data_IF_240333481405
#
_entry.id   IF_240333481405
#
_cell.length_a   1.000
_cell.length_b   1.000
_cell.length_c   1.000
_cell.angle_alpha   90.00
_cell.angle_beta   90.00
_cell.angle_gamma   90.00
#
_symmetry.space_group_name_H-M   'P 1'
#
loop_
_entity.id
_entity.type
_entity.pdbx_description
1 polymer ?
#
# COMPACT_ATOMS: atom_id res chain seq x y z
N UNK A 1 -18.12 68.94 -43.89
CA UNK A 1 -16.44 67.94 -43.84
C UNK A 1 -16.09 67.69 -42.56
N UNK A 2 -16.89 66.46 -41.61
CA UNK A 2 -16.46 65.87 -40.30
C UNK A 2 -15.58 65.04 -40.71
N UNK A 3 -14.31 64.87 -40.16
CA UNK A 3 -13.36 64.42 -39.46
C UNK A 3 -13.42 63.69 -39.05
N UNK A 4 -13.41 61.75 -38.43
CA UNK A 4 -13.65 61.14 -38.23
C UNK A 4 -12.11 60.59 -37.61
N UNK A 5 -11.98 60.63 -36.28
CA UNK A 5 -10.45 60.29 -35.37
C UNK A 5 -10.78 58.87 -35.52
N UNK A 6 -9.49 57.93 -35.62
CA UNK A 6 -8.74 56.46 -35.54
C UNK A 6 -9.26 56.50 -33.99
N UNK A 7 -9.96 55.45 -34.00
CA UNK A 7 -10.29 54.40 -32.74
C UNK A 7 -8.87 53.69 -32.40
N UNK A 8 -8.67 53.66 -31.54
CA UNK A 8 -7.34 53.47 -31.04
C UNK A 8 -8.58 51.37 -29.96
N UNK A 9 -7.88 50.92 -30.66
CA UNK A 9 -8.09 49.52 -30.20
C UNK A 9 -7.36 49.28 -28.87
N UNK A 10 -7.44 49.55 -28.06
CA UNK A 10 -7.00 48.69 -26.76
C UNK A 10 -6.87 47.40 -26.52
N UNK A 11 -6.16 46.61 -27.43
CA UNK A 11 -6.23 45.07 -26.87
C UNK A 11 -6.64 44.79 -25.22
N UNK A 12 -7.74 44.47 -24.72
CA UNK A 12 -7.96 43.96 -22.89
C UNK A 12 -7.49 42.94 -23.75
N UNK A 13 -6.10 42.43 -23.02
CA UNK A 13 -6.05 40.89 -22.78
C UNK A 13 -6.91 40.67 -21.64
N UNK A 14 -7.71 39.43 -21.99
CA UNK A 14 -8.65 38.60 -21.29
C UNK A 14 -8.26 38.72 -20.04
N UNK A 15 -8.37 38.60 -19.39
CA UNK A 15 -7.35 38.65 -17.23
C UNK A 15 -8.26 37.14 -17.21
N UNK A 16 -8.83 36.17 -17.92
CA UNK A 16 -8.88 34.92 -17.88
C UNK A 16 -7.72 34.61 -18.88
N UNK A 17 -7.22 34.86 -20.11
CA UNK A 17 -6.51 34.59 -20.60
C UNK A 17 -5.11 34.60 -19.86
N UNK A 18 -4.82 35.70 -19.15
CA UNK A 18 -3.74 35.92 -18.07
C UNK A 18 -3.69 34.85 -17.25
N UNK A 19 -4.59 34.77 -16.64
CA UNK A 19 -4.61 33.60 -15.43
C UNK A 19 -4.20 32.34 -16.42
N UNK A 20 -4.30 31.73 -16.91
CA UNK A 20 -4.33 30.24 -17.87
C UNK A 20 -3.00 30.19 -17.85
N UNK A 21 -2.28 31.30 -18.97
CA UNK A 21 -0.92 31.83 -18.62
C UNK A 21 -0.10 31.48 -17.13
N UNK A 22 -0.14 32.38 -16.28
CA UNK A 22 0.40 32.29 -14.94
C UNK A 22 0.17 30.61 -14.86
N UNK A 23 -0.83 29.93 -14.49
CA UNK A 23 -1.35 28.88 -14.45
C UNK A 23 0.18 27.69 -15.44
N UNK A 24 -0.38 27.62 -16.40
CA UNK A 24 1.12 26.75 -17.55
C UNK A 24 2.42 27.12 -17.11
N UNK A 25 2.77 28.46 -16.88
CA UNK A 25 3.97 28.83 -16.46
C UNK A 25 4.55 28.28 -15.13
N UNK A 26 3.87 28.49 -13.64
CA UNK A 26 3.66 27.72 -12.85
C UNK A 26 4.08 25.68 -12.99
N UNK A 27 2.98 25.57 -13.70
CA UNK A 27 3.26 24.13 -14.04
C UNK A 27 4.75 23.90 -14.92
N UNK A 28 4.84 24.66 -15.76
CA UNK A 28 6.16 24.27 -16.20
C UNK A 28 7.21 24.05 -15.35
N UNK A 29 7.57 25.73 -14.74
CA UNK A 29 8.69 25.45 -13.65
C UNK A 29 8.98 24.62 -12.55
N UNK A 30 7.25 24.06 -12.06
CA UNK A 30 7.58 23.10 -11.01
C UNK A 30 7.82 21.66 -11.85
N UNK A 31 7.43 21.37 -13.05
CA UNK A 31 7.77 20.25 -13.72
C UNK A 31 9.05 20.11 -13.66
N UNK A 32 9.83 21.29 -14.32
CA UNK A 32 11.15 21.49 -14.42
C UNK A 32 12.13 21.41 -13.37
N UNK A 33 11.54 22.08 -12.40
CA UNK A 33 12.28 21.94 -10.97
C UNK A 33 12.44 20.50 -10.21
N UNK A 34 11.44 19.40 -10.34
CA UNK A 34 11.06 18.00 -10.21
C UNK A 34 12.39 17.35 -11.28
N UNK A 35 12.27 17.66 -12.67
CA UNK A 35 13.35 16.60 -13.56
C UNK A 35 14.93 17.65 -13.43
N UNK A 36 15.19 18.73 -13.04
CA UNK A 36 16.55 19.04 -12.59
C UNK A 36 17.05 18.42 -10.97
N UNK A 37 16.23 18.29 -10.06
CA UNK A 37 16.20 18.01 -9.22
C UNK A 37 16.39 15.95 -9.06
N UNK A 38 15.92 15.47 -10.53
CA UNK A 38 16.01 14.25 -10.57
C UNK A 38 17.69 13.93 -11.23
N UNK A 39 17.75 15.08 -12.42
CA UNK A 39 19.52 15.10 -12.96
C UNK A 39 20.60 15.16 -11.61
N UNK A 40 20.34 16.08 -10.49
CA UNK A 40 21.41 16.29 -9.53
C UNK A 40 21.45 15.16 -8.56
N UNK A 41 20.43 14.19 -8.69
CA UNK A 41 20.53 12.88 -7.83
C UNK A 41 20.79 11.51 -8.55
N UNK A 42 20.96 11.80 -9.62
CA UNK A 42 21.90 11.17 -10.60
C UNK A 42 23.17 11.08 -11.25
N UNK A 43 24.35 12.34 -11.23
CA UNK A 43 25.15 12.40 -11.55
C UNK A 43 26.36 12.99 -10.52
N UNK A 44 26.88 11.70 -9.59
CA UNK A 44 28.51 12.08 -9.21
C UNK A 44 29.63 11.97 -10.43
N UNK A 45 29.91 12.91 -10.72
CA UNK A 45 30.93 12.90 -11.75
C UNK A 45 32.34 11.69 -11.66
N UNK A 46 32.40 10.09 -11.57
CA UNK A 46 33.56 9.90 -12.14
C UNK A 46 34.42 10.31 -13.51
N UNK A 47 35.12 11.42 -13.00
CA UNK A 47 35.82 11.67 -14.19
C UNK A 47 37.66 10.57 -13.81
N UNK A 48 38.09 10.08 -14.28
CA UNK A 48 38.83 9.27 -14.65
C UNK A 48 39.17 7.52 -15.18
N UNK A 49 39.93 7.89 -16.23
CA UNK A 49 40.33 6.40 -16.93
C UNK A 49 39.39 5.70 -17.56
N UNK A 50 39.55 6.13 -18.72
CA UNK A 50 38.58 5.59 -19.83
C UNK A 50 39.30 4.75 -21.09
N UNK A 51 40.58 4.68 -20.26
CA UNK A 51 41.97 3.35 -21.45
C UNK A 51 42.60 2.66 -20.21
N UNK A 52 42.12 1.80 -19.29
CA UNK A 52 42.78 1.16 -18.73
C UNK A 52 41.89 -0.24 -18.98
N UNK A 53 40.34 -0.27 -19.16
CA UNK A 53 40.07 -1.44 -18.50
C UNK A 53 39.53 -2.11 -19.49
N UNK A 54 39.97 -2.33 -20.76
CA UNK A 54 39.43 -3.24 -22.08
C UNK A 54 40.11 -4.47 -21.81
N UNK A 55 40.72 -4.91 -20.55
CA UNK A 55 42.12 -6.32 -20.61
C UNK A 55 40.91 -7.32 -19.24
N UNK A 56 39.80 -6.85 -18.79
CA UNK A 56 39.72 -7.46 -17.61
C UNK A 56 37.95 -7.99 -17.61
N UNK A 57 37.42 -8.30 -18.62
CA UNK A 57 36.49 -8.72 -19.08
C UNK A 57 36.31 -10.40 -18.16
N UNK A 58 36.04 -10.66 -16.89
CA UNK A 58 36.12 -11.80 -16.42
C UNK A 58 34.10 -11.77 -15.47
N UNK A 59 33.69 -12.24 -15.53
CA UNK A 59 32.09 -12.65 -15.53
C UNK A 59 31.79 -12.43 -14.09
N UNK A 60 31.91 -11.39 -13.36
CA UNK A 60 31.51 -10.60 -11.85
C UNK A 60 31.11 -9.67 -11.86
N UNK A 61 30.03 -9.17 -12.72
CA UNK A 61 28.91 -8.38 -12.99
C UNK A 61 27.68 -8.06 -12.63
N UNK A 62 27.64 -9.12 -11.51
CA UNK A 62 26.13 -10.21 -10.98
C UNK A 62 26.00 -9.85 -9.36
N UNK A 63 26.80 -8.56 -9.16
CA UNK A 63 26.92 -8.20 -7.46
C UNK A 63 27.07 -6.54 -7.38
N UNK A 64 25.98 -6.15 -7.56
CA UNK A 64 25.59 -4.64 -6.31
C UNK A 64 24.13 -4.63 -6.68
N UNK A 65 22.69 -4.98 -7.03
CA UNK A 65 21.86 -4.30 -6.59
C UNK A 65 22.29 -3.90 -5.23
N UNK A 66 21.09 -2.92 -4.75
CA UNK A 66 21.43 -2.09 -3.83
C UNK A 66 21.11 -3.26 -2.43
N UNK A 67 21.71 -4.40 -2.01
CA UNK A 67 21.54 -5.18 -0.57
C UNK A 67 20.64 -4.58 0.21
N UNK A 68 19.05 -4.26 -0.16
CA UNK A 68 17.70 -3.84 0.87
C UNK A 68 18.34 -5.20 1.76
N UNK A 69 18.30 -4.58 3.00
CA UNK A 69 18.64 -5.24 4.07
C UNK A 69 17.73 -6.43 4.01
N UNK A 70 17.97 -8.07 4.06
CA UNK A 70 17.22 -8.90 4.08
C UNK A 70 16.61 -9.32 5.62
N UNK A 71 15.25 -8.92 6.06
CA UNK A 71 14.93 -9.04 7.25
C UNK A 71 15.96 -9.72 7.97
N UNK A 72 16.39 -9.79 8.83
CA UNK A 72 17.48 -11.03 9.74
C UNK A 72 16.69 -11.46 10.27
N UNK A 73 16.46 -12.74 9.82
CA UNK A 73 15.60 -13.53 10.60
C UNK A 73 15.82 -14.05 12.12
N UNK A 74 17.10 -13.71 12.64
CA UNK A 74 17.53 -13.17 13.92
C UNK A 74 16.55 -13.02 14.60
N UNK A 75 16.06 -13.35 15.58
CA UNK A 75 14.95 -12.90 16.44
C UNK A 75 13.57 -13.04 16.30
N UNK A 76 13.16 -13.71 15.08
CA UNK A 76 12.11 -13.94 14.79
C UNK A 76 11.82 -15.59 15.71
N UNK A 77 10.52 -15.11 16.09
CA UNK A 77 9.40 -16.46 16.37
C UNK A 77 9.57 -17.77 15.31
N UNK A 78 9.82 -18.68 15.88
CA UNK A 78 8.64 -19.63 14.76
C UNK A 78 7.72 -19.69 14.13
N UNK A 79 6.62 -19.30 14.53
CA UNK A 79 5.36 -18.42 13.94
C UNK A 79 5.76 -17.33 12.96
N UNK A 80 6.65 -16.23 13.23
CA UNK A 80 6.88 -14.87 12.22
C UNK A 80 7.89 -15.94 11.55
N UNK A 81 9.02 -16.62 11.77
CA UNK A 81 9.87 -17.36 10.75
C UNK A 81 8.91 -18.57 9.51
N UNK A 82 7.62 -19.24 10.11
CA UNK A 82 6.80 -19.42 9.23
C UNK A 82 6.31 -18.69 8.10
N UNK A 83 5.49 -17.59 8.33
CA UNK A 83 4.81 -16.19 7.68
C UNK A 83 6.17 -16.00 6.48
N UNK A 84 7.18 -15.74 6.77
CA UNK A 84 8.47 -15.45 6.55
C UNK A 84 9.14 -16.01 5.42
N UNK A 85 8.58 -17.29 5.57
CA UNK A 85 8.76 -17.89 4.02
C UNK A 85 7.65 -18.32 3.33
N UNK A 86 6.44 -18.29 4.15
CA UNK A 86 4.84 -18.87 3.15
C UNK A 86 4.81 -17.63 2.55
N UNK A 87 4.91 -16.91 2.60
CA UNK A 87 4.26 -15.25 2.09
C UNK A 87 5.23 -14.97 0.82
N UNK A 88 4.74 -14.48 0.10
CA UNK A 88 5.26 -14.10 -1.48
C UNK A 88 5.98 -12.95 -0.82
N UNK A 89 7.26 -12.84 -2.00
CA UNK A 89 8.36 -11.50 -1.56
C UNK A 89 8.85 -11.19 -2.73
N UNK A 90 8.60 -9.69 -3.57
CA UNK A 90 8.76 -9.54 -4.51
C UNK A 90 9.49 -8.28 -3.99
N UNK A 91 10.94 -8.17 -4.72
CA UNK A 91 12.00 -6.85 -4.50
C UNK A 91 12.61 -6.68 -3.23
N UNK A 92 12.47 -8.15 -2.20
CA UNK A 92 12.71 -8.28 -0.35
C UNK A 92 11.94 -7.39 0.02
N UNK A 93 10.63 -7.35 -0.42
CA UNK A 93 9.69 -6.75 0.46
C UNK A 93 8.34 -7.83 0.32
N UNK A 94 7.90 -7.81 1.30
CA UNK A 94 6.53 -8.31 1.19
C UNK A 94 5.27 -6.98 1.83
N UNK A 95 4.52 -7.17 0.80
CA UNK A 95 3.69 -5.82 1.47
C UNK A 95 2.07 -6.69 1.21
N UNK A 96 1.24 -6.55 2.72
CA UNK A 96 -0.08 -6.87 2.49
C UNK A 96 -1.14 -6.01 2.82
N UNK A 97 -2.59 -6.20 2.27
CA UNK A 97 -2.97 -5.65 2.33
C UNK A 97 -4.23 -5.81 3.21
N UNK A 98 -5.29 -5.74 4.06
CA UNK A 98 -5.92 -6.21 4.52
C UNK A 98 -7.45 -5.38 4.60
N UNK A 99 -8.54 -5.62 4.22
CA UNK A 99 -9.83 -5.17 4.47
C UNK A 99 -10.09 -4.79 6.04
N UNK A 100 -10.36 -4.15 6.54
CA UNK A 100 -10.51 -3.83 7.80
C UNK A 100 -11.59 -4.82 8.71
N UNK A 101 -12.74 -4.75 7.46
CA UNK A 101 -13.98 -5.78 7.75
C UNK A 101 -13.56 -7.56 8.06
N UNK A 102 -12.73 -7.59 7.53
CA UNK A 102 -11.87 -8.99 7.41
C UNK A 102 -11.06 -9.31 9.06
N UNK A 103 -11.36 -8.10 9.98
CA UNK A 103 -10.23 -7.69 11.23
C UNK A 103 -11.24 -7.32 12.86
N UNK A 104 -12.61 -6.29 12.04
CA UNK A 104 -13.23 -5.34 12.63
C UNK A 104 -14.35 -5.60 12.60
N UNK A 105 -15.06 -5.56 13.73
CA UNK A 105 -16.81 -5.72 13.23
C UNK A 105 -17.14 -4.22 13.87
N UNK A 106 -17.19 -3.54 12.05
CA UNK A 106 -17.56 -2.24 12.39
C UNK A 106 -18.91 -2.23 12.57
N UNK A 107 -20.41 -2.78 12.36
CA UNK A 107 -21.45 -2.24 12.73
C UNK A 107 -22.18 -1.87 13.33
N UNK A 108 -21.28 -1.89 14.46
CA UNK A 108 -21.31 -0.85 15.44
C UNK A 108 -20.50 0.48 15.95
N UNK A 109 -20.07 1.87 14.87
CA UNK A 109 -19.02 1.96 15.18
C UNK A 109 -18.29 2.70 16.85
N UNK A 110 -19.42 2.31 17.78
CA UNK A 110 -19.14 2.58 19.27
C UNK A 110 -18.53 1.40 19.77
N UNK A 111 -18.78 0.50 19.26
CA UNK A 111 -18.36 -0.62 19.73
C UNK A 111 -17.61 -1.59 18.96
N UNK A 112 -16.52 -1.13 18.72
CA UNK A 112 -15.72 -1.62 18.12
C UNK A 112 -14.44 -2.50 18.32
N UNK A 113 -15.05 -4.39 17.85
CA UNK A 113 -14.61 -5.38 18.25
C UNK A 113 -13.72 -6.03 17.57
N UNK A 114 -12.73 -6.86 17.92
CA UNK A 114 -12.09 -7.66 16.77
C UNK A 114 -13.12 -9.21 16.33
N UNK A 115 -12.68 -9.37 15.17
CA UNK A 115 -13.49 -10.68 14.68
C UNK A 115 -13.41 -12.13 15.18
N UNK A 116 -12.14 -11.68 15.79
CA UNK A 116 -11.67 -13.10 16.51
C UNK A 116 -10.69 -12.68 17.44
N UNK A 117 -10.14 -13.36 18.85
CA UNK A 117 -9.36 -12.40 19.85
C UNK A 117 -8.42 -13.20 19.14
N UNK A 118 -7.86 -14.12 18.04
CA UNK A 118 -6.34 -14.34 17.98
C UNK A 118 -6.03 -12.97 16.80
N UNK A 119 -6.86 -12.40 16.36
CA UNK A 119 -6.13 -11.35 15.70
C UNK A 119 -5.41 -10.30 15.50
N UNK A 120 -5.36 -9.65 16.93
CA UNK A 120 -4.65 -8.63 17.36
C UNK A 120 -3.13 -9.79 17.58
N UNK A 121 -3.02 -10.74 17.74
CA UNK A 121 -1.51 -11.59 18.09
C UNK A 121 -0.73 -11.96 16.50
N UNK A 122 -1.69 -12.30 15.81
CA UNK A 122 -1.33 -12.71 14.07
C UNK A 122 -1.14 -11.33 13.23
N UNK A 123 -1.89 -10.40 13.58
CA UNK A 123 -1.57 -8.89 12.83
C UNK A 123 0.00 -8.81 13.34
N UNK A 124 -0.09 -8.95 14.54
CA UNK A 124 1.24 -8.51 15.27
C UNK A 124 2.63 -9.28 14.89
N UNK A 125 2.32 -10.90 14.77
CA UNK A 125 3.25 -11.28 14.25
C UNK A 125 3.41 -11.19 12.41
N UNK A 126 2.33 -10.90 11.58
CA UNK A 126 2.24 -10.73 10.06
C UNK A 126 3.05 -9.16 9.99
N UNK A 127 2.93 -8.63 10.78
CA UNK A 127 3.56 -6.78 11.08
C UNK A 127 5.08 -6.72 11.22
N UNK A 128 5.54 -7.72 11.77
CA UNK A 128 7.19 -8.19 12.27
C UNK A 128 7.62 -8.81 10.62
N UNK A 129 6.66 -9.24 9.79
CA UNK A 129 7.54 -9.81 8.63
C UNK A 129 7.06 -9.61 7.15
N UNK A 130 5.71 -8.58 7.62
CA UNK A 130 5.20 -8.00 6.37
C UNK A 130 5.36 -6.11 6.39
N UNK A 131 5.30 -5.61 5.80
CA UNK A 131 4.93 -3.98 5.58
C UNK A 131 3.09 -4.21 5.24
N UNK A 132 2.64 -4.19 6.32
CA UNK A 132 0.58 -4.34 6.48
C UNK A 132 0.23 -3.15 6.36
N UNK A 133 -0.99 -3.12 5.41
CA UNK A 133 -1.81 -1.79 5.37
C UNK A 133 -2.89 -2.05 5.82
N UNK A 134 -4.09 -1.45 6.46
CA UNK A 134 -5.46 -1.58 6.82
C UNK A 134 -6.06 -0.74 5.83
N UNK A 135 -7.29 -1.54 5.00
CA UNK A 135 -8.33 -0.83 4.56
C UNK A 135 -9.42 -0.60 4.73
N UNK A 136 -9.87 0.65 6.03
CA UNK A 136 -11.19 0.77 6.13
C UNK A 136 -12.36 1.95 5.39
N UNK A 137 -13.61 1.13 5.20
CA UNK A 137 -14.40 1.59 4.64
C UNK A 137 -15.35 2.35 5.44
N UNK A 138 -15.59 3.74 5.55
CA UNK A 138 -16.14 4.41 6.36
C UNK A 138 -17.70 5.42 5.77
N UNK A 139 -18.38 5.74 6.26
CA UNK A 139 -19.52 5.99 5.27
C UNK A 139 -19.88 7.88 5.11
N UNK A 140 -18.57 8.11 5.57
CA UNK A 140 -18.68 9.54 5.15
C UNK A 140 -17.42 9.97 5.23
N UNK A 141 -16.21 10.62 4.72
CA UNK A 141 -14.93 11.05 3.99
C UNK A 141 -14.79 12.17 5.44
N UNK A 142 -16.07 12.60 6.17
CA UNK A 142 -15.64 13.76 6.63
C UNK A 142 -16.07 13.39 8.02
N UNK A 143 -16.30 12.03 8.69
CA UNK A 143 -16.48 11.29 9.74
C UNK A 143 -14.68 10.95 10.47
N UNK A 144 -14.46 12.17 10.87
CA UNK A 144 -13.23 11.69 11.65
C UNK A 144 -13.26 11.14 12.60
N UNK A 145 -13.99 11.39 13.71
CA UNK A 145 -14.57 10.84 14.47
C UNK A 145 -14.35 9.11 14.60
N UNK A 146 -15.23 8.35 13.60
CA UNK A 146 -14.68 7.17 13.38
C UNK A 146 -13.18 6.67 12.55
N UNK A 147 -12.64 7.48 12.03
CA UNK A 147 -11.53 7.02 11.44
C UNK A 147 -10.39 7.18 13.09
N UNK A 148 -10.55 8.54 13.46
CA UNK A 148 -10.06 8.16 14.67
C UNK A 148 -10.34 7.34 15.91
N UNK A 149 -11.25 6.70 16.34
CA UNK A 149 -11.73 5.64 17.18
C UNK A 149 -11.28 4.34 16.19
N UNK A 150 -10.43 4.19 14.97
CA UNK A 150 -10.48 2.88 14.49
C UNK A 150 -8.87 2.84 14.96
N UNK A 151 -8.29 3.91 14.48
CA UNK A 151 -6.56 4.17 14.78
C UNK A 151 -6.13 4.18 16.34
N UNK A 152 -7.00 4.58 17.21
CA UNK A 152 -6.59 4.52 18.41
C UNK A 152 -7.30 3.06 18.62
N UNK A 153 -8.06 2.44 18.39
CA UNK A 153 -8.17 1.06 18.36
C UNK A 153 -7.26 -0.07 18.69
N UNK A 154 -6.83 0.06 17.33
CA UNK A 154 -5.67 -0.83 16.88
C UNK A 154 -4.11 -0.21 17.52
N UNK A 155 -4.05 0.91 17.68
CA UNK A 155 -2.70 1.82 18.34
C UNK A 155 -2.48 1.10 19.69
N UNK A 156 -3.66 1.13 20.43
CA UNK A 156 -4.06 1.21 21.90
C UNK A 156 -3.69 -0.56 22.54
N UNK A 157 -3.91 -1.51 21.14
CA UNK A 157 -3.87 -2.51 21.53
C UNK A 157 -2.38 -3.19 21.44
N UNK A 158 -2.62 -3.82 22.93
CA UNK A 158 -0.82 -4.72 23.66
C UNK A 158 0.17 -4.62 22.26
N UNK A 159 -0.50 -6.14 21.86
CA UNK A 159 0.41 -6.66 20.69
C UNK A 159 0.07 -6.18 19.89
N UNK A 160 -0.18 -4.88 19.39
CA UNK A 160 -0.27 -3.95 17.96
C UNK A 160 0.60 -2.95 18.23
N UNK A 161 0.87 -2.37 19.59
CA UNK A 161 1.66 -1.47 19.79
C UNK A 161 3.20 -0.87 18.86
N UNK A 162 3.11 -0.44 17.90
CA UNK A 162 4.32 0.29 17.75
C UNK A 162 5.17 0.86 18.41
N UNK A 163 6.41 0.07 19.03
CA UNK A 163 7.70 0.98 19.49
C UNK A 163 8.17 1.64 17.98
N UNK A 164 8.80 2.89 18.54
CA UNK A 164 9.78 3.31 17.17
C UNK A 164 11.05 3.09 16.47
N UNK A 165 11.24 2.10 17.93
CA UNK A 165 12.71 1.20 17.47
C UNK A 165 12.51 0.10 16.92
N UNK A 166 11.03 -0.70 17.08
CA UNK A 166 11.52 -2.02 16.54
C UNK A 166 10.49 -2.49 15.38
N UNK A 167 11.24 -3.33 14.31
CA UNK A 167 9.92 -4.34 13.81
C UNK A 167 8.61 -4.25 14.21
N UNK A 168 7.63 -4.59 13.71
CA UNK A 168 6.08 -4.54 14.36
C UNK A 168 5.21 -3.95 14.52
N UNK A 169 4.02 -4.12 14.91
CA UNK A 169 2.60 -3.42 15.04
C UNK A 169 2.28 -2.43 13.59
N UNK A 170 1.40 -1.93 13.92
CA UNK A 170 0.46 -1.00 12.48
C UNK A 170 0.35 0.79 12.69
N UNK A 171 1.40 0.88 11.77
CA UNK A 171 1.56 2.46 12.08
C UNK A 171 0.45 2.94 11.82
N UNK A 172 -0.38 4.20 12.54
CA UNK A 172 -1.42 4.91 12.00
C UNK A 172 -0.85 5.39 10.56
N UNK A 173 -0.47 5.65 9.83
CA UNK A 173 -0.68 6.25 8.41
C UNK A 173 -0.34 4.88 7.34
N UNK A 174 -0.89 3.76 7.55
CA UNK A 174 -0.82 2.43 7.26
C UNK A 174 -2.29 1.98 7.51
N UNK A 175 -3.07 2.65 8.10
CA UNK A 175 -5.02 2.90 8.62
C UNK A 175 -5.69 3.73 7.00
N UNK A 176 -5.52 3.20 5.99
CA UNK A 176 -6.11 3.83 5.19
C UNK A 176 -7.95 3.99 4.76
N UNK A 177 -8.62 5.06 4.82
CA UNK A 177 -9.84 4.85 4.60
C UNK A 177 -9.99 5.33 3.33
N UNK A 178 -11.10 5.08 2.95
CA UNK A 178 -12.24 4.95 1.85
C UNK A 178 -13.68 5.14 2.40
N UNK A 179 -14.76 5.41 0.92
CA UNK A 179 -15.79 5.72 1.38
C UNK A 179 -16.56 4.41 0.65
N UNK A 180 -15.52 4.20 -0.47
CA UNK A 180 -16.38 3.50 -1.16
C UNK A 180 -15.56 2.21 -1.47
N UNK A 181 -16.29 0.88 -2.24
CA UNK A 181 -15.50 -0.57 -2.20
C UNK A 181 -14.55 0.18 -3.73
N UNK A 182 -14.86 0.81 -4.60
CA UNK A 182 -14.17 1.41 -5.79
C UNK A 182 -12.93 2.21 -4.57
N UNK A 183 -13.13 3.17 -3.90
CA UNK A 183 -11.85 3.68 -3.45
C UNK A 183 -10.92 2.93 -2.26
N UNK A 184 -10.79 1.55 -2.12
CA UNK A 184 -10.28 0.51 -1.82
C UNK A 184 -9.86 0.05 -2.65
N UNK A 185 -9.85 -0.48 -4.15
CA UNK A 185 -10.11 -1.12 -5.22
C UNK A 185 -8.71 -0.18 -5.80
N UNK A 186 -8.87 1.07 -5.83
CA UNK A 186 -7.61 1.91 -5.77
C UNK A 186 -6.77 2.23 -5.13
N UNK A 187 -6.95 2.20 -3.88
CA UNK A 187 -5.83 1.76 -3.08
C UNK A 187 -5.35 0.35 -3.20
N UNK A 188 -5.38 -0.32 -3.45
CA UNK A 188 -4.69 -1.83 -3.40
C UNK A 188 -4.28 -1.92 -5.07
N UNK A 189 -4.75 -1.54 -5.42
CA UNK A 189 -3.75 -1.24 -7.02
C UNK A 189 -2.50 -0.52 -6.93
N UNK A 190 -2.97 1.01 -6.33
CA UNK A 190 -1.79 1.73 -5.89
C UNK A 190 -0.90 0.74 -4.89
N UNK A 191 -0.87 0.33 -3.95
CA UNK A 191 -0.06 -0.22 -3.11
C UNK A 191 0.73 -1.07 -3.34
N UNK A 192 0.39 -2.07 -4.81
CA UNK A 192 0.28 -3.37 -5.18
C UNK A 192 0.94 -4.14 -4.04
N UNK A 193 -0.14 -4.73 -3.65
CA UNK A 193 0.44 -5.89 -2.02
C UNK A 193 0.31 -7.21 -2.94
N UNK A 194 1.77 -7.81 -2.58
CA UNK A 194 1.54 -9.47 -2.58
C UNK A 194 0.61 -10.16 -2.49
N UNK A 195 -0.08 -10.05 -1.01
CA UNK A 195 -1.21 -10.89 -0.80
C UNK A 195 -2.17 -9.22 -0.39
N UNK A 196 -3.64 -9.73 -0.36
CA UNK A 196 -4.38 -8.90 -0.46
C UNK A 196 -6.12 -10.14 0.62
N UNK A 197 -6.34 -9.15 1.68
CA UNK A 197 -7.41 -10.01 2.51
C UNK A 197 -8.60 -9.34 1.90
N UNK A 198 -9.21 -9.82 2.05
CA UNK A 198 -10.85 -9.38 1.21
C UNK A 198 -12.25 -10.34 1.66
N UNK A 199 -13.16 -9.80 2.17
CA UNK A 199 -14.32 -9.90 2.44
C UNK A 199 -14.93 -9.73 1.24
N UNK A 200 -15.55 -8.93 0.74
CA UNK A 200 -16.37 -8.31 -0.63
C UNK A 200 -15.90 -9.28 -1.63
N UNK A 201 -16.90 -10.00 -2.03
CA UNK A 201 -16.35 -11.04 -3.64
C UNK A 201 -16.50 -9.77 -4.55
N UNK A 202 -17.27 -8.77 -4.59
CA UNK A 202 -17.16 -8.00 -5.60
C UNK A 202 -15.69 -7.23 -5.85
N UNK A 203 -15.26 -6.84 -4.75
CA UNK A 203 -13.61 -6.22 -4.82
C UNK A 203 -12.46 -7.49 -5.10
N UNK A 204 -13.11 -8.68 -4.70
CA UNK A 204 -12.11 -10.07 -5.18
C UNK A 204 -12.47 -9.94 -6.80
N UNK A 205 -13.19 -9.94 -7.49
CA UNK A 205 -13.90 -9.77 -8.85
C UNK A 205 -12.56 -8.96 -9.66
N UNK A 206 -12.39 -7.70 -8.95
CA UNK A 206 -11.85 -6.77 -9.27
C UNK A 206 -10.83 -6.56 -9.30
N UNK A 207 -10.24 -7.66 -8.59
CA UNK A 207 -8.39 -7.29 -8.07
C UNK A 207 -8.15 -8.80 -8.90
N UNK A 208 -8.53 -9.43 -9.04
CA UNK A 208 -8.19 -11.00 -9.28
C UNK A 208 -7.23 -10.56 -10.19
N UNK A 209 -6.83 -9.49 -11.20
CA UNK A 209 -6.05 -9.44 -12.25
C UNK A 209 -4.73 -8.85 -11.79
N UNK A 210 -4.76 -8.17 -10.57
CA UNK A 210 -4.13 -7.03 -10.26
C UNK A 210 -3.36 -7.55 -9.06
N UNK A 211 -3.15 -8.46 -8.46
CA UNK A 211 -2.63 -8.74 -6.88
C UNK A 211 -2.93 -10.55 -7.31
N UNK A 212 -0.92 -10.70 -6.84
CA UNK A 212 -0.67 -11.79 -7.12
C UNK A 212 -1.16 -13.20 -6.21
N UNK A 213 -1.71 -12.56 -5.31
CA UNK A 213 -2.54 -13.77 -3.94
C UNK A 213 -3.63 -12.83 -3.38
N UNK A 214 -5.01 -13.22 -3.88
CA UNK A 214 -5.76 -13.07 -2.91
C UNK A 214 -6.42 -13.85 -1.82
N UNK A 215 -6.48 -13.59 -0.32
CA UNK A 215 -7.46 -14.44 0.30
C UNK A 215 -8.62 -13.52 0.53
N UNK A 216 -9.67 -14.44 0.12
CA UNK A 216 -10.81 -14.33 0.24
C UNK A 216 -11.38 -15.09 1.34
N UNK A 217 -12.14 -14.27 2.22
CA UNK A 217 -13.12 -15.01 3.18
C UNK A 217 -14.42 -14.36 3.21
N UNK A 218 -15.41 -15.54 2.14
CA UNK A 218 -16.57 -15.69 1.99
C UNK A 218 -17.43 -15.16 3.20
N UNK A 219 -18.56 -14.39 3.14
CA UNK A 219 -19.67 -13.62 4.29
C UNK A 219 -20.81 -14.45 3.96
N UNK A 220 -20.81 -15.01 2.49
CA UNK A 220 -22.28 -15.61 2.46
C UNK A 220 -21.79 -17.01 1.68
N UNK A 221 -23.17 -17.89 2.11
CA UNK A 221 -22.90 -19.19 0.73
C UNK A 221 -22.48 -18.88 -0.80
N UNK A 222 -22.94 -18.05 -1.25
CA UNK A 222 -23.16 -17.38 -2.10
C UNK A 222 -21.55 -17.03 -2.78
N UNK A 223 -21.17 -16.12 -1.97
CA UNK A 223 -19.26 -15.93 -1.78
C UNK A 223 -18.80 -16.94 -2.28
N UNK A 224 -19.10 -17.92 -1.08
CA UNK A 224 -18.19 -18.96 -1.33
C UNK A 224 -18.16 -19.72 -2.61
N UNK A 225 -19.03 -19.93 -3.42
CA UNK A 225 -19.66 -20.16 -4.67
C UNK A 225 -18.70 -19.44 -5.68
N UNK A 226 -18.08 -18.71 -5.67
CA UNK A 226 -17.07 -18.13 -6.59
C UNK A 226 -16.56 -19.24 -7.66
N UNK A 227 -16.42 -19.12 -7.78
CA UNK A 227 -15.32 -19.61 -9.45
C UNK A 227 -14.12 -19.51 -8.96
N UNK A 228 -13.54 -20.91 -8.54
CA UNK A 228 -11.88 -20.56 -8.23
C UNK A 228 -11.15 -20.27 -9.49
N UNK A 229 -10.35 -19.32 -8.74
CA UNK A 229 -9.31 -18.51 -9.60
C UNK A 229 -7.81 -18.90 -9.06
N UNK A 230 -6.83 -19.08 -10.13
CA UNK A 230 -5.96 -19.61 -9.23
C UNK A 230 -5.08 -18.97 -8.22
N UNK A 231 -4.75 -17.47 -8.16
CA UNK A 231 -4.43 -16.91 -6.99
C UNK A 231 -5.51 -16.31 -6.60
N UNK A 232 -6.89 -16.80 -6.09
CA UNK A 232 -8.14 -16.26 -4.99
C UNK A 232 -7.74 -17.58 -4.27
N UNK A 233 -7.99 -17.45 -3.14
CA UNK A 233 -8.07 -18.30 -1.95
C UNK A 233 -9.54 -18.13 -1.12
N UNK A 234 -9.94 -19.04 -1.27
CA UNK A 234 -11.14 -19.07 -0.58
C UNK A 234 -11.33 -19.71 1.17
N UNK A 235 -11.27 -18.73 2.03
CA UNK A 235 -10.94 -19.42 3.33
C UNK A 235 -12.65 -19.31 4.18
N UNK A 236 -12.87 -20.44 4.25
CA UNK A 236 -13.99 -20.91 4.83
C UNK A 236 -14.22 -20.12 6.76
N UNK A 237 -13.57 -19.84 7.00
CA UNK A 237 -13.96 -19.90 8.33
C UNK A 237 -13.43 -18.00 8.74
N UNK A 238 -12.20 -17.56 8.61
CA UNK A 238 -12.20 -15.94 9.10
C UNK A 238 -10.06 -15.70 8.73
N UNK A 239 -9.84 -14.32 8.77
CA UNK A 239 -8.80 -14.09 8.51
C UNK A 239 -7.74 -15.14 9.54
N UNK A 240 -8.31 -15.02 11.19
CA UNK A 240 -7.83 -15.80 12.03
C UNK A 240 -7.68 -17.46 11.65
N UNK A 241 -8.22 -18.12 10.63
CA UNK A 241 -8.30 -19.06 10.55
C UNK A 241 -7.08 -19.72 9.58
N UNK A 242 -7.04 -18.60 8.65
CA UNK A 242 -6.05 -18.85 7.60
C UNK A 242 -4.59 -18.52 7.96
N UNK A 243 -4.59 -17.71 8.63
CA UNK A 243 -2.91 -17.12 8.91
C UNK A 243 -2.49 -18.43 10.07
N UNK A 244 -3.43 -18.68 10.86
CA UNK A 244 -2.65 -19.81 11.87
C UNK A 244 -2.90 -20.85 11.55
N UNK A 245 -3.39 -21.24 9.87
CA UNK A 245 -3.41 -22.56 9.47
C UNK A 245 -1.69 -22.55 8.58
N UNK A 246 -1.33 -21.49 7.85
CA UNK A 246 0.46 -21.21 7.39
C UNK A 246 1.19 -20.84 8.34
N UNK A 247 1.34 -20.18 9.85
CA UNK A 247 1.59 -19.98 11.03
C UNK A 247 1.98 -21.22 11.65
N UNK A 248 1.39 -22.22 12.07
CA UNK A 248 1.21 -23.99 12.25
C UNK A 248 2.43 -24.70 12.37
N UNK A 249 3.04 -25.42 12.74
CA UNK A 249 3.67 -26.56 12.68
C UNK A 249 2.85 -27.78 12.12
N UNK A 250 3.81 -27.84 10.97
CA UNK A 250 3.64 -29.18 10.13
C UNK A 250 3.48 -30.33 11.25
N UNK A 251 2.64 -30.73 11.65
CA UNK A 251 2.88 -32.01 12.25
C UNK A 251 3.06 -33.20 11.24
N UNK A 252 4.38 -33.44 11.58
CA UNK A 252 5.08 -34.23 10.77
C UNK A 252 4.64 -35.51 11.57
#
# INVERSE_FOLDING_TARGET
MSAKSPEVVNGMIDDSLLGILIILLVVMLSTGYVYVQQLRQGDAPQRGNAAANLARMAPSALASAPERAAISTAGLTDRQLRLHFTLPMRNGARTVTISGDALLNTENPERLAWTNDEVPALLADLSHVCDVHLLCVVKDAKDTMSMQRIREFVATHPDLKSNDSTLGGIKAHKILFCTTSIGKIAFVRQIEPHVHVEVDAGVVRDLERHVPRIVHIPTSPEDAAMPTVPNVIHVGDSFAGYFSLISAKERL
#
